data_IF_754676725204
#
_entry.id   IF_754676725204
#
_cell.length_a   1.000
_cell.length_b   1.000
_cell.length_c   1.000
_cell.angle_alpha   90.00
_cell.angle_beta   90.00
_cell.angle_gamma   90.00
#
_symmetry.space_group_name_H-M   'P 1'
#
loop_
_entity.id
_entity.type
_entity.pdbx_description
1 polymer ?
#
# COMPACT_ATOMS: atom_id res chain seq x y z
N UNK A 1 -30.47 2.59 12.68
CA UNK A 1 -29.58 1.88 11.68
C UNK A 1 -29.59 1.18 10.92
N UNK A 2 -29.71 1.10 9.60
CA UNK A 2 -29.93 0.12 8.81
C UNK A 2 -29.13 -1.04 9.28
N UNK A 3 -28.82 -2.19 8.13
CA UNK A 3 -27.54 -2.78 8.55
C UNK A 3 -27.14 -3.60 7.13
N UNK A 4 -26.23 -2.93 6.70
CA UNK A 4 -25.73 -3.23 5.35
C UNK A 4 -25.80 -4.58 4.77
N UNK A 5 -25.58 -5.39 5.64
CA UNK A 5 -25.93 -7.17 5.55
C UNK A 5 -26.70 -7.75 4.62
N UNK A 6 -27.87 -7.28 4.19
CA UNK A 6 -28.27 -8.12 2.86
C UNK A 6 -27.76 -7.56 1.38
N UNK A 7 -27.72 -9.07 0.62
CA UNK A 7 -27.54 -9.46 -0.51
C UNK A 7 -25.78 -8.99 -1.22
N UNK A 8 -24.71 -9.36 -0.06
CA UNK A 8 -23.92 -9.39 -0.70
C UNK A 8 -23.37 -10.69 -2.03
N UNK A 9 -24.63 -11.35 -2.19
CA UNK A 9 -23.97 -12.75 -2.83
C UNK A 9 -23.50 -12.88 -4.06
N UNK A 10 -23.00 -11.63 -5.03
CA UNK A 10 -22.17 -11.40 -5.48
C UNK A 10 -21.02 -11.35 -5.39
N UNK A 11 -20.81 -11.40 -4.27
CA UNK A 11 -19.13 -11.87 -3.99
C UNK A 11 -18.49 -12.75 -3.51
N UNK A 12 -17.91 -14.18 -4.19
CA UNK A 12 -17.64 -15.31 -3.33
C UNK A 12 -18.64 -15.99 -1.98
N UNK A 13 -18.63 -17.81 -2.40
CA UNK A 13 -19.56 -17.93 -1.50
C UNK A 13 -18.54 -18.44 0.10
N UNK A 14 -18.95 -17.83 1.13
CA UNK A 14 -18.10 -17.99 2.32
C UNK A 14 -17.73 -18.92 2.62
N UNK A 15 -18.54 -20.36 2.11
CA UNK A 15 -17.61 -21.46 2.08
C UNK A 15 -16.64 -21.49 1.25
N UNK A 16 -16.50 -20.78 0.08
CA UNK A 16 -15.21 -20.74 -1.11
C UNK A 16 -13.91 -20.48 -0.25
N UNK A 17 -12.86 -22.07 -0.21
CA UNK A 17 -11.97 -22.51 0.01
C UNK A 17 -10.82 -20.49 -0.47
N UNK A 18 -9.69 -20.25 -0.24
CA UNK A 18 -8.73 -19.63 -0.87
C UNK A 18 -8.04 -20.03 -1.73
N UNK A 19 -7.90 -19.76 -3.13
CA UNK A 19 -6.91 -20.37 -3.80
C UNK A 19 -5.47 -20.20 -3.34
N UNK A 20 -4.55 -20.55 -2.74
CA UNK A 20 -3.47 -20.26 -1.88
C UNK A 20 -2.46 -20.09 -2.92
N UNK A 21 -2.40 -21.14 -3.53
CA UNK A 21 -1.30 -20.91 -4.99
C UNK A 21 -1.73 -19.57 -5.61
N UNK A 22 -2.73 -19.38 -5.95
CA UNK A 22 -2.82 -17.46 -6.89
C UNK A 22 -2.44 -16.58 -5.71
N UNK A 23 -2.59 -16.74 -4.38
CA UNK A 23 -2.20 -15.67 -3.52
C UNK A 23 -0.82 -15.51 -3.40
N UNK A 24 -0.20 -16.78 -3.37
CA UNK A 24 1.16 -16.70 -3.41
C UNK A 24 1.96 -15.85 -4.41
N UNK A 25 1.52 -16.23 -5.83
CA UNK A 25 2.15 -16.22 -6.91
C UNK A 25 1.49 -14.96 -7.15
N UNK A 26 1.10 -14.21 -6.66
CA UNK A 26 0.30 -12.33 -6.80
C UNK A 26 1.33 -11.77 -5.74
N UNK A 27 1.68 -12.55 -4.73
CA UNK A 27 2.50 -12.25 -3.72
C UNK A 27 4.05 -11.80 -3.96
N UNK A 28 4.28 -12.78 -4.74
CA UNK A 28 5.78 -13.04 -5.48
C UNK A 28 5.74 -11.88 -6.09
N UNK A 29 5.06 -11.33 -7.28
CA UNK A 29 4.92 -10.61 -8.25
C UNK A 29 4.94 -9.25 -7.37
N UNK A 30 4.38 -9.01 -6.30
CA UNK A 30 4.24 -7.76 -5.38
C UNK A 30 5.49 -7.59 -4.96
N UNK A 31 6.28 -8.54 -4.09
CA UNK A 31 7.51 -8.51 -4.11
C UNK A 31 8.44 -8.13 -5.19
N UNK A 32 8.34 -8.71 -5.77
CA UNK A 32 9.08 -8.21 -7.02
C UNK A 32 9.02 -6.81 -7.40
N UNK A 33 7.77 -6.22 -7.57
CA UNK A 33 7.31 -5.07 -8.28
C UNK A 33 7.66 -3.86 -7.18
N UNK A 34 7.68 -4.23 -5.57
CA UNK A 34 8.05 -3.14 -4.50
C UNK A 34 9.74 -3.35 -4.46
N UNK A 35 10.15 -4.18 -4.73
CA UNK A 35 11.73 -4.48 -5.01
C UNK A 35 12.20 -3.45 -6.18
N UNK A 36 11.52 -3.03 -7.31
CA UNK A 36 11.79 -2.16 -8.41
C UNK A 36 11.77 -1.72 -8.20
N UNK A 37 10.84 -0.16 -7.26
CA UNK A 37 9.93 0.55 -7.17
C UNK A 37 11.39 0.98 -5.98
N UNK A 38 11.58 0.27 -5.08
CA UNK A 38 12.56 0.40 -3.35
C UNK A 38 14.57 0.91 -4.50
N UNK A 39 14.28 -0.01 -5.90
CA UNK A 39 15.58 0.03 -6.47
C UNK A 39 15.96 1.83 -6.89
N UNK A 40 14.93 2.25 -7.01
CA UNK A 40 14.80 4.20 -7.60
C UNK A 40 15.78 4.53 -6.29
N UNK A 41 15.07 4.97 -5.35
CA UNK A 41 15.95 5.74 -4.00
C UNK A 41 17.35 5.20 -3.17
N UNK A 42 17.34 3.74 -3.60
CA UNK A 42 18.23 2.98 -3.31
C UNK A 42 19.74 3.27 -4.23
N UNK A 43 19.35 3.95 -5.40
CA UNK A 43 20.32 3.99 -6.12
C UNK A 43 20.80 5.55 -6.15
N UNK A 44 19.91 6.37 -5.15
CA UNK A 44 20.37 7.96 -5.08
C UNK A 44 21.30 8.71 -5.04
N UNK A 45 22.44 7.85 -4.32
CA UNK A 45 23.82 7.99 -4.01
C UNK A 45 24.67 7.71 -4.71
N UNK A 46 24.25 7.05 -5.68
CA UNK A 46 24.79 6.18 -7.14
C UNK A 46 25.08 7.43 -7.97
N UNK A 47 23.67 7.64 -8.53
CA UNK A 47 22.69 8.87 -9.26
C UNK A 47 23.67 9.89 -9.07
N UNK A 48 23.23 10.09 -7.75
CA UNK A 48 23.56 12.00 -8.07
C UNK A 48 25.44 11.81 -8.03
N UNK A 49 26.23 10.97 -7.69
CA UNK A 49 27.89 11.12 -8.22
C UNK A 49 27.95 10.55 -9.40
N UNK A 50 27.10 9.93 -10.24
CA UNK A 50 27.27 9.06 -11.74
C UNK A 50 26.93 10.22 -13.29
N UNK A 51 25.85 10.78 -12.56
CA UNK A 51 25.03 11.74 -13.20
C UNK A 51 25.62 13.44 -12.94
N UNK A 52 25.97 13.79 -11.82
CA UNK A 52 26.43 14.87 -11.42
C UNK A 52 25.16 15.78 -11.01
N UNK A 53 24.21 14.92 -10.30
CA UNK A 53 23.17 15.67 -9.96
C UNK A 53 23.17 16.01 -9.03
N UNK A 54 22.14 17.47 -8.62
CA UNK A 54 22.29 18.59 -7.46
C UNK A 54 20.69 17.65 -7.31
N UNK A 55 20.92 17.70 -5.33
CA UNK A 55 20.15 17.28 -4.40
C UNK A 55 18.50 17.45 -4.92
N UNK A 56 18.05 18.69 -5.87
CA UNK A 56 17.10 19.53 -6.10
C UNK A 56 16.58 17.98 -7.37
N UNK A 57 17.52 17.78 -7.70
CA UNK A 57 17.11 16.85 -9.00
C UNK A 57 16.92 15.36 -8.51
N UNK A 58 17.60 14.70 -7.53
CA UNK A 58 17.84 13.63 -6.81
C UNK A 58 16.16 13.54 -6.51
N UNK A 59 15.23 15.03 -5.60
CA UNK A 59 14.11 15.38 -4.91
C UNK A 59 12.86 14.89 -6.23
N UNK A 60 13.72 15.19 -7.18
CA UNK A 60 12.50 15.46 -8.52
C UNK A 60 12.38 14.10 -8.69
N UNK A 61 13.99 13.05 -8.64
CA UNK A 61 13.27 11.48 -9.21
C UNK A 61 11.94 10.77 -8.07
N UNK A 62 12.11 11.51 -7.27
CA UNK A 62 11.41 10.65 -6.13
C UNK A 62 10.13 11.04 -6.35
N UNK A 63 9.90 12.38 -6.43
CA UNK A 63 8.70 13.29 -6.71
C UNK A 63 7.56 12.40 -7.39
N UNK A 64 8.39 12.48 -9.14
CA UNK A 64 7.92 11.59 -10.04
C UNK A 64 7.33 9.95 -9.83
N UNK A 65 8.50 9.17 -9.22
CA UNK A 65 8.27 8.16 -8.84
C UNK A 65 7.14 8.03 -8.22
N UNK A 66 7.12 9.14 -6.92
CA UNK A 66 5.17 8.36 -6.05
C UNK A 66 4.70 9.27 -6.57
N UNK A 67 4.59 10.00 -8.15
CA UNK A 67 3.03 10.75 -8.17
C UNK A 67 2.83 9.94 -9.52
N UNK A 68 3.71 9.45 -10.34
CA UNK A 68 3.68 8.06 -11.12
C UNK A 68 2.88 7.08 -10.49
N UNK A 69 3.56 6.57 -9.64
CA UNK A 69 2.92 5.22 -8.99
C UNK A 69 1.68 5.38 -7.94
N UNK A 70 1.43 6.30 -7.46
CA UNK A 70 0.40 7.12 -6.52
C UNK A 70 -0.51 7.21 -6.95
N UNK A 71 -0.51 8.18 -7.61
CA UNK A 71 -1.26 9.24 -7.68
C UNK A 71 -2.49 8.49 -9.21
N UNK A 72 -1.80 7.64 -9.93
CA UNK A 72 -2.04 6.92 -11.21
C UNK A 72 -2.96 5.83 -11.06
N UNK A 73 -3.07 5.32 -9.47
CA UNK A 73 -3.56 3.89 -9.50
C UNK A 73 -4.67 4.36 -9.49
N UNK A 74 -5.79 5.28 -8.56
CA UNK A 74 -6.98 5.36 -8.55
C UNK A 74 -7.36 5.60 -10.17
N UNK A 75 -6.88 6.66 -11.20
CA UNK A 75 -6.93 6.33 -12.00
C UNK A 75 -7.29 5.07 -13.14
N UNK A 76 -6.24 4.62 -12.85
CA UNK A 76 -6.05 3.05 -13.64
C UNK A 76 -6.95 2.07 -12.81
N UNK A 77 -7.33 2.10 -11.80
CA UNK A 77 -8.14 1.00 -10.93
C UNK A 77 -9.85 1.56 -11.34
N UNK A 78 -10.13 2.65 -11.89
CA UNK A 78 -11.21 2.84 -12.45
C UNK A 78 -11.55 2.98 -14.18
N UNK A 79 -10.27 3.04 -14.23
CA UNK A 79 -10.59 2.42 -15.88
C UNK A 79 -10.25 0.81 -15.91
N UNK A 80 -9.59 0.17 -15.22
CA UNK A 80 -10.15 -0.79 -15.33
C UNK A 80 -11.12 -1.58 -14.72
N UNK A 81 -12.02 -0.93 -13.90
CA UNK A 81 -13.56 -1.77 -13.86
C UNK A 81 -14.55 -1.23 -14.26
N UNK A 82 -14.38 -0.54 -15.47
CA UNK A 82 -14.61 0.04 -16.89
C UNK A 82 -14.21 -0.99 -18.07
N UNK A 83 -13.22 -1.48 -18.12
CA UNK A 83 -12.45 -1.97 -18.89
C UNK A 83 -11.88 -3.39 -18.31
N UNK A 84 -11.97 -4.26 -17.84
CA UNK A 84 -11.36 -5.43 -17.27
C UNK A 84 -10.17 -6.15 -18.59
N UNK A 85 -9.29 -5.86 -18.38
CA UNK A 85 -8.03 -6.16 -19.87
C UNK A 85 -6.89 -7.25 -18.35
N UNK A 86 -7.27 -8.44 -18.38
CA UNK A 86 -6.39 -9.08 -17.81
C UNK A 86 -4.87 -9.16 -18.09
N UNK A 87 -4.43 -8.51 -19.09
CA UNK A 87 -3.31 -8.34 -19.76
C UNK A 87 -2.76 -7.13 -18.89
N UNK A 88 -3.16 -6.23 -18.72
CA UNK A 88 -3.23 -4.67 -17.93
C UNK A 88 -1.77 -5.55 -17.05
N UNK A 89 -1.76 -6.62 -16.11
CA UNK A 89 -0.23 -6.78 -15.39
C UNK A 89 0.65 -6.93 -15.83
N UNK A 90 0.63 -8.05 -17.42
CA UNK A 90 2.02 -8.25 -18.14
C UNK A 90 2.61 -6.92 -18.11
N UNK A 91 1.46 -6.12 -18.85
CA UNK A 91 2.06 -4.66 -19.60
C UNK A 91 2.32 -3.94 -18.37
N UNK A 92 2.03 -3.83 -17.37
CA UNK A 92 2.75 -2.80 -16.23
C UNK A 92 3.85 -3.15 -15.77
N UNK A 93 4.00 -4.38 -15.75
CA UNK A 93 5.80 -5.00 -15.17
C UNK A 93 6.36 -5.18 -16.64
N UNK A 94 6.23 -4.89 -17.58
CA UNK A 94 6.28 -4.59 -19.22
C UNK A 94 7.22 -2.99 -19.10
N UNK A 95 6.81 -1.86 -18.27
CA UNK A 95 7.10 -0.66 -18.30
C UNK A 95 7.32 -0.91 -17.39
N UNK A 96 7.72 -1.62 -16.12
CA UNK A 96 8.79 -1.56 -15.29
C UNK A 96 9.98 -1.99 -15.41
N UNK A 97 10.13 -3.31 -16.33
CA UNK A 97 11.04 -3.22 -17.24
C UNK A 97 12.02 -2.58 -18.12
N UNK A 98 10.95 -1.63 -18.69
CA UNK A 98 11.78 -0.26 -19.82
C UNK A 98 11.99 0.71 -18.93
N UNK A 99 11.49 0.94 -17.52
CA UNK A 99 11.75 2.18 -17.03
C UNK A 99 13.34 1.51 -16.07
N UNK A 100 13.67 0.32 -15.88
CA UNK A 100 14.84 -0.32 -14.58
C UNK A 100 16.08 -0.35 -16.53
N UNK A 101 15.72 -0.78 -17.60
CA UNK A 101 16.71 -0.21 -18.36
C UNK A 101 16.67 1.40 -18.94
N UNK A 102 16.01 1.70 -18.61
CA UNK A 102 16.01 3.35 -18.83
C UNK A 102 16.76 3.97 -17.63
N UNK A 103 16.76 3.26 -16.36
CA UNK A 103 17.67 4.02 -15.43
C UNK A 103 19.30 3.43 -15.48
N UNK A 104 19.03 2.26 -16.00
CA UNK A 104 20.83 1.76 -15.62
C UNK A 104 21.55 2.32 -16.98
N UNK A 105 20.82 2.44 -18.22
CA UNK A 105 21.33 3.41 -19.43
C UNK A 105 21.53 4.74 -19.74
N UNK A 106 20.66 5.83 -18.53
CA UNK A 106 20.12 6.96 -18.52
C UNK A 106 21.69 7.95 -19.09
N UNK A 107 22.04 8.53 -19.58
CA UNK A 107 23.28 9.44 -19.99
C UNK A 107 22.83 10.53 -19.28
N UNK A 108 21.88 11.09 -18.62
CA UNK A 108 21.48 12.11 -17.82
C UNK A 108 20.37 12.85 -17.76
N UNK A 109 20.25 13.64 -16.84
CA UNK A 109 19.26 14.07 -15.67
C UNK A 109 17.67 13.43 -16.71
N UNK A 110 17.32 14.03 -17.75
CA UNK A 110 16.08 13.63 -18.08
C UNK A 110 15.59 12.57 -18.93
N UNK A 111 16.66 12.01 -19.13
CA UNK A 111 16.36 10.17 -19.51
C UNK A 111 16.02 9.47 -18.16
N UNK A 112 16.73 9.62 -17.17
CA UNK A 112 16.31 8.91 -16.16
C UNK A 112 14.98 9.38 -15.29
N UNK A 113 14.48 10.86 -15.69
CA UNK A 113 13.52 11.11 -14.77
C UNK A 113 11.91 10.13 -15.79
N UNK A 114 12.42 10.04 -17.27
CA UNK A 114 11.33 9.87 -18.28
C UNK A 114 11.20 8.01 -17.75
N UNK A 115 12.72 7.51 -17.70
CA UNK A 115 12.54 6.10 -17.09
C UNK A 115 11.79 5.60 -15.93
N UNK A 116 12.03 6.66 -14.69
CA UNK A 116 11.43 6.58 -13.59
C UNK A 116 9.91 6.79 -13.64
N UNK A 117 9.18 7.25 -14.16
CA UNK A 117 7.70 7.47 -15.08
C UNK A 117 7.37 6.12 -15.21
N UNK A 118 8.12 5.56 -15.98
CA UNK A 118 7.57 4.21 -16.17
C UNK A 118 7.69 3.26 -15.48
N UNK A 119 8.69 3.32 -14.48
CA UNK A 119 8.53 2.40 -13.06
C UNK A 119 7.17 2.72 -12.52
N UNK A 120 7.13 3.98 -12.31
CA UNK A 120 5.84 4.21 -11.34
C UNK A 120 4.75 3.88 -11.97
N UNK A 121 4.35 4.21 -13.53
CA UNK A 121 3.39 3.40 -14.14
C UNK A 121 2.90 2.22 -14.27
N UNK A 122 4.17 1.33 -14.39
CA UNK A 122 4.11 -0.01 -13.92
C UNK A 122 3.62 -0.06 -13.12
N UNK A 123 3.89 0.06 -11.59
CA UNK A 123 3.65 0.18 -10.14
C UNK A 123 1.57 0.49 -9.89
N UNK A 124 1.63 1.58 -10.77
CA UNK A 124 0.41 2.04 -10.57
C UNK A 124 -0.43 1.29 -11.38
N UNK A 125 -0.29 0.81 -12.59
CA UNK A 125 -0.86 -1.05 -13.06
C UNK A 125 -1.40 -1.84 -12.31
N UNK A 126 0.09 -2.48 -11.73
CA UNK A 126 -0.61 -3.43 -10.44
C UNK A 126 -0.78 -3.39 -9.52
N UNK A 127 -0.95 -2.14 -8.69
CA UNK A 127 -1.45 -2.51 -7.38
C UNK A 127 -2.80 -2.46 -7.26
N UNK A 128 -3.96 -1.72 -8.41
CA UNK A 128 -4.73 -1.91 -8.05
C UNK A 128 -5.62 -3.20 -8.98
N UNK A 129 -4.72 -3.63 -10.24
CA UNK A 129 -4.79 -4.89 -10.65
C UNK A 129 -4.65 -5.88 -10.03
N UNK A 130 -3.47 -6.03 -9.05
CA UNK A 130 -2.96 -6.97 -8.42
C UNK A 130 -4.10 -7.52 -7.11
N UNK A 131 -4.42 -6.81 -6.60
CA UNK A 131 -5.36 -6.50 -5.36
C UNK A 131 -6.79 -7.35 -5.61
N UNK A 132 -7.42 -6.77 -7.14
CA UNK A 132 -8.63 -7.85 -7.39
C UNK A 132 -8.34 -9.00 -8.30
N UNK A 133 -7.05 -9.47 -8.61
CA UNK A 133 -6.56 -11.18 -8.11
C UNK A 133 -7.10 -11.33 -6.89
N UNK A 134 -6.26 -10.77 -5.89
CA UNK A 134 -6.47 -11.17 -4.30
C UNK A 134 -8.05 -11.19 -4.09
N UNK A 135 -8.81 -10.31 -4.41
CA UNK A 135 -9.91 -10.09 -4.20
C UNK A 135 -10.96 -11.69 -4.51
N UNK A 136 -10.41 -12.24 -6.05
CA UNK A 136 -10.98 -13.07 -6.47
C UNK A 136 -10.61 -14.44 -5.82
N UNK A 137 -8.90 -14.60 -5.48
CA UNK A 137 -8.85 -15.78 -5.03
C UNK A 137 -9.42 -15.72 -3.45
N UNK A 138 -9.62 -14.68 -2.71
CA UNK A 138 -9.66 -14.74 -1.05
C UNK A 138 -10.77 -15.77 -0.76
N UNK A 139 -11.58 -16.29 -1.73
CA UNK A 139 -13.13 -17.12 -0.66
C UNK A 139 -13.54 -16.06 0.10
N UNK A 140 -13.84 -16.70 1.53
CA UNK A 140 -13.93 -16.05 2.58
C UNK A 140 -13.30 -15.52 3.60
N UNK A 141 -12.01 -15.56 2.74
CA UNK A 141 -11.20 -14.95 4.03
C UNK A 141 -10.20 -13.66 3.33
N UNK A 142 -10.63 -12.78 3.10
CA UNK A 142 -10.44 -11.52 2.21
C UNK A 142 -9.53 -11.15 3.23
N UNK A 143 -9.51 -11.00 4.52
CA UNK A 143 -8.32 -10.55 5.03
C UNK A 143 -7.39 -11.19 4.83
N UNK A 144 -7.01 -12.27 5.37
CA UNK A 144 -5.98 -13.19 5.00
C UNK A 144 -5.48 -13.16 3.65
N UNK A 145 -6.23 -12.97 2.69
CA UNK A 145 -5.86 -13.10 1.20
C UNK A 145 -4.85 -11.75 1.15
N UNK A 146 -5.61 -10.67 1.33
CA UNK A 146 -4.94 -9.30 1.01
C UNK A 146 -3.63 -9.27 2.36
N UNK A 147 -3.38 -10.10 3.17
CA UNK A 147 -2.42 -9.70 3.78
C UNK A 147 -1.53 -10.19 2.94
N UNK A 148 -1.61 -11.79 2.89
CA UNK A 148 -0.13 -12.02 1.93
C UNK A 148 0.08 -11.35 0.77
N UNK A 149 -0.84 -10.94 0.15
CA UNK A 149 -0.18 -9.68 -0.94
C UNK A 149 0.36 -8.33 -0.15
N UNK A 150 0.59 -8.12 0.57
CA UNK A 150 0.92 -7.21 1.49
C UNK A 150 2.43 -7.31 1.69
N UNK A 151 2.23 -8.65 2.30
CA UNK A 151 3.62 -8.95 3.10
C UNK A 151 4.68 -9.01 1.68
N UNK A 152 4.19 -9.42 0.42
CA UNK A 152 4.91 -9.35 -0.35
C UNK A 152 5.64 -8.32 -0.95
N UNK A 153 4.78 -7.23 -0.90
CA UNK A 153 5.12 -6.01 -1.23
C UNK A 153 5.95 -5.30 -0.50
N UNK A 154 5.74 -5.85 1.51
CA UNK A 154 6.36 -5.26 2.19
C UNK A 154 8.12 -6.18 2.16
N UNK A 155 8.17 -7.07 1.72
CA UNK A 155 9.29 -8.10 1.82
C UNK A 155 9.86 -7.04 0.65
N UNK A 156 9.43 -7.43 -0.62
CA UNK A 156 10.18 -6.57 -1.18
C UNK A 156 10.74 -5.01 -1.50
N UNK A 157 10.12 -4.59 -0.53
CA UNK A 157 10.65 -3.06 0.07
C UNK A 157 12.07 -3.00 0.71
N UNK A 158 11.90 -4.14 1.46
CA UNK A 158 12.97 -4.17 2.61
C UNK A 158 14.15 -5.02 1.85
N UNK A 159 14.04 -5.31 0.73
CA UNK A 159 15.20 -5.72 -0.06
C UNK A 159 16.53 -4.81 -0.23
N UNK A 160 15.60 -3.55 -0.47
CA UNK A 160 16.54 -2.38 -1.16
C UNK A 160 17.74 -2.34 -0.17
N UNK A 161 18.23 -2.02 0.90
CA UNK A 161 19.54 -1.88 1.65
C UNK A 161 20.44 -2.96 0.86
N UNK A 162 20.22 -4.30 1.10
CA UNK A 162 20.38 -5.34 0.40
C UNK A 162 20.91 -5.23 -1.00
N UNK A 163 20.26 -5.20 -1.48
CA UNK A 163 20.45 -4.76 -3.11
C UNK A 163 21.29 -3.51 -3.65
N UNK A 164 21.78 -2.31 -2.45
CA UNK A 164 22.20 -0.96 -2.06
C UNK A 164 23.78 -1.88 -2.12
N UNK A 165 24.00 -2.51 -0.88
CA UNK A 165 25.25 -3.20 -0.77
C UNK A 165 25.71 -3.94 -2.18
N UNK A 166 25.08 -5.40 -2.16
CA UNK A 166 25.53 -6.67 -3.13
C UNK A 166 25.63 -6.02 -4.48
N UNK A 167 24.65 -5.30 -5.26
CA UNK A 167 24.58 -5.28 -5.99
C UNK A 167 25.02 -3.29 -6.70
N UNK A 168 24.54 -2.41 -6.27
CA UNK A 168 24.53 -1.39 -6.58
C UNK A 168 26.01 -0.69 -6.27
N UNK A 169 26.45 -0.69 -4.99
CA UNK A 169 27.66 -0.55 -5.09
C UNK A 169 28.67 -0.79 -5.81
N UNK A 170 28.84 -2.03 -6.01
CA UNK A 170 29.86 -2.38 -7.02
C UNK A 170 29.77 -2.04 -8.56
N UNK A 171 28.20 -2.19 -8.99
CA UNK A 171 27.95 -2.02 -10.35
C UNK A 171 27.36 -0.31 -10.53
N UNK A 172 27.80 -0.04 -9.74
CA UNK A 172 27.31 1.58 -9.61
C UNK A 172 26.25 1.65 -10.42
N UNK A 173 25.25 2.42 -11.44
CA UNK A 173 24.10 2.98 -11.94
C UNK A 173 23.60 1.56 -13.09
N UNK A 174 24.59 1.06 -13.61
CA UNK A 174 24.28 -0.45 -14.49
C UNK A 174 23.80 -1.38 -13.41
N UNK A 175 24.17 -1.55 -12.36
CA UNK A 175 23.05 -2.47 -11.10
C UNK A 175 21.69 -2.57 -11.43
N UNK A 176 21.14 -1.23 -12.07
CA UNK A 176 19.92 -1.63 -12.00
C UNK A 176 19.38 -2.35 -13.19
N UNK A 177 19.75 -2.78 -14.26
CA UNK A 177 19.76 -3.88 -15.10
C UNK A 177 19.20 -5.23 -14.30
N UNK A 178 19.19 -5.05 -13.13
CA UNK A 178 19.01 -6.55 -12.37
C UNK A 178 17.69 -6.14 -11.93
N UNK A 179 17.00 -5.32 -12.15
CA UNK A 179 15.57 -4.98 -11.64
C UNK A 179 15.01 -5.53 -12.77
N UNK A 180 15.34 -5.96 -14.32
CA UNK A 180 14.95 -6.46 -15.06
C UNK A 180 14.71 -8.01 -15.11
N UNK A 181 15.33 -8.56 -14.21
CA UNK A 181 15.01 -10.15 -14.05
C UNK A 181 13.71 -10.12 -13.05
N UNK A 182 13.92 -9.52 -12.34
CA UNK A 182 12.43 -9.16 -11.59
C UNK A 182 11.71 -8.68 -12.01
N UNK A 183 11.67 -7.72 -13.51
CA UNK A 183 10.42 -7.72 -14.11
C UNK A 183 9.80 -9.03 -15.36
N UNK A 184 11.33 -9.69 -15.53
CA UNK A 184 10.92 -10.89 -16.31
C UNK A 184 10.22 -11.96 -15.77
N UNK A 185 10.39 -12.08 -14.59
CA UNK A 185 10.30 -13.52 -13.65
C UNK A 185 8.35 -12.71 -13.33
N UNK A 186 8.58 -11.70 -12.65
CA UNK A 186 7.32 -11.22 -12.51
C UNK A 186 5.86 -10.98 -14.16
N UNK A 187 6.66 -11.00 -15.08
CA UNK A 187 5.78 -11.08 -16.20
C UNK A 187 5.74 -12.67 -16.74
N UNK A 188 6.46 -13.55 -16.30
CA UNK A 188 6.47 -15.33 -16.59
C UNK A 188 5.09 -15.37 -15.75
N UNK A 189 5.47 -14.93 -13.93
CA UNK A 189 4.47 -15.56 -13.37
C UNK A 189 2.99 -15.03 -13.99
N UNK A 190 2.85 -14.03 -14.36
CA UNK A 190 1.36 -13.14 -14.40
C UNK A 190 1.17 -13.88 -15.86
N UNK A 191 2.15 -14.22 -17.05
CA UNK A 191 0.96 -15.09 -18.05
C UNK A 191 0.49 -16.15 -17.24
N UNK A 192 1.65 -17.22 -16.68
CA UNK A 192 0.70 -18.41 -15.91
C UNK A 192 -0.20 -17.72 -15.15
N UNK A 193 -0.79 -17.06 -14.39
CA UNK A 193 -1.73 -16.52 -13.92
C UNK A 193 -2.96 -16.12 -14.68
N UNK A 194 -2.59 -15.85 -15.96
CA UNK A 194 -3.66 -14.90 -16.75
C UNK A 194 -4.90 -15.68 -17.30
N UNK A 195 -4.62 -17.38 -17.58
CA UNK A 195 -5.77 -17.94 -17.80
C UNK A 195 -6.71 -18.19 -16.38
N UNK A 196 -5.87 -18.39 -15.25
CA UNK A 196 -7.22 -18.14 -14.23
C UNK A 196 -8.13 -16.75 -14.24
N UNK A 197 -7.24 -16.09 -14.21
CA UNK A 197 -7.53 -14.40 -14.16
C UNK A 197 -8.86 -14.20 -14.68
N UNK A 198 -8.42 -14.53 -16.04
CA UNK A 198 -9.73 -13.99 -17.49
C UNK A 198 -10.93 -15.28 -17.31
N UNK A 199 -10.75 -16.34 -16.64
CA UNK A 199 -11.94 -16.87 -16.41
C UNK A 199 -13.06 -16.33 -15.20
N UNK A 200 -12.18 -16.10 -14.01
CA UNK A 200 -12.18 -15.68 -12.44
C UNK A 200 -13.48 -13.85 -13.41
N UNK A 201 -12.66 -13.44 -13.77
CA UNK A 201 -13.49 -12.17 -14.31
C UNK A 201 -14.25 -12.26 -15.13
N UNK A 202 -14.50 -13.22 -16.43
CA UNK A 202 -15.51 -13.37 -16.84
C UNK A 202 -16.88 -14.53 -16.21
N UNK A 203 -16.44 -14.83 -15.02
CA UNK A 203 -17.33 -14.91 -14.02
C UNK A 203 -17.68 -14.14 -13.00
N UNK A 204 -17.25 -13.10 -12.51
CA UNK A 204 -17.92 -11.85 -12.16
C UNK A 204 -18.56 -10.85 -12.96
N UNK A 205 -17.90 -10.85 -14.35
CA UNK A 205 -18.71 -10.03 -14.89
C UNK A 205 -19.92 -10.49 -15.65
N UNK A 206 -20.36 -11.59 -15.87
CA UNK A 206 -21.67 -12.50 -15.84
C UNK A 206 -22.68 -11.92 -14.50
N UNK A 207 -21.82 -12.81 -13.82
CA UNK A 207 -22.98 -12.47 -12.19
C UNK A 207 -22.94 -10.84 -12.32
N UNK A 208 -22.13 -9.99 -12.33
CA UNK A 208 -22.92 -8.56 -12.27
C UNK A 208 -23.89 -7.99 -13.28
N UNK A 209 -23.62 -8.95 -14.35
CA UNK A 209 -24.53 -8.75 -15.77
C UNK A 209 -26.55 -9.20 -15.19
N UNK A 210 -25.86 -10.43 -14.57
CA UNK A 210 -27.01 -11.16 -14.19
C UNK A 210 -28.45 -10.35 -13.04
N UNK A 211 -27.39 -9.66 -12.14
CA UNK A 211 -27.42 -9.00 -10.87
C UNK A 211 -28.09 -7.49 -11.27
N UNK A 212 -27.59 -6.69 -12.28
CA UNK A 212 -28.17 -5.58 -12.69
C UNK A 212 -29.66 -6.19 -13.72
N UNK A 213 -29.69 -7.06 -14.16
CA UNK A 213 -30.59 -7.14 -15.15
C UNK A 213 -32.00 -7.38 -14.28
N UNK A 214 -31.35 -8.59 -12.81
CA UNK A 214 -32.71 -8.87 -11.88
C UNK A 214 -33.20 -7.32 -11.53
N UNK A 215 -32.24 -6.33 -11.17
CA UNK A 215 -32.59 -4.75 -10.37
C UNK A 215 -33.74 -4.43 -11.27
N UNK A 216 -33.14 -4.32 -12.89
CA UNK A 216 -34.39 -3.64 -13.56
C UNK A 216 -35.32 -4.49 -13.80
N UNK A 217 -35.86 -5.80 -13.51
CA UNK A 217 -36.98 -5.91 -13.45
C UNK A 217 -37.86 -6.25 -12.25
N UNK A 218 -37.42 -4.98 -11.29
CA UNK A 218 -38.38 -4.58 -9.97
C UNK A 218 -38.75 -5.41 -8.85
N UNK A 219 -37.22 -7.04 -8.98
CA UNK A 219 -37.12 -7.56 -7.71
C UNK A 219 -36.31 -7.50 -7.31
N UNK A 220 -35.24 -6.60 -7.33
CA UNK A 220 -33.93 -6.44 -6.40
C UNK A 220 -33.90 -5.19 -5.58
N UNK A 221 -33.30 -5.24 -4.43
CA UNK A 221 -32.91 -3.63 -3.75
C UNK A 221 -32.02 -2.94 -4.54
N UNK A 222 -31.47 -1.78 -4.51
CA UNK A 222 -30.53 -0.93 -4.94
C UNK A 222 -29.26 -2.00 -6.19
N UNK A 223 -28.91 -1.61 -7.12
CA UNK A 223 -27.91 -2.12 -7.88
C UNK A 223 -26.64 -1.57 -7.10
N UNK A 224 -25.18 -2.70 -7.60
CA UNK A 224 -23.90 -2.26 -6.60
C UNK A 224 -23.74 -1.17 -7.10
N UNK A 225 -24.06 -0.80 -8.26
CA UNK A 225 -23.85 1.12 -8.87
C UNK A 225 -24.35 1.95 -7.84
N UNK A 226 -25.67 1.70 -7.88
CA UNK A 226 -25.97 2.54 -7.06
C UNK A 226 -25.80 2.59 -5.44
N UNK A 227 -25.51 1.33 -4.84
CA UNK A 227 -24.98 1.37 -3.89
C UNK A 227 -23.76 2.31 -3.66
N UNK A 228 -22.75 2.31 -4.40
CA UNK A 228 -21.26 3.17 -4.87
C UNK A 228 -21.83 4.44 -4.27
N UNK A 229 -22.79 5.00 -5.46
CA UNK A 229 -22.86 6.19 -5.36
C UNK A 229 -23.47 6.79 -3.80
N UNK A 230 -24.27 6.18 -3.08
CA UNK A 230 -25.08 6.00 -2.05
C UNK A 230 -24.42 7.38 -1.06
N UNK A 231 -24.84 8.61 -0.71
CA UNK A 231 -24.17 9.30 0.70
C UNK A 231 -22.86 9.01 1.48
N UNK A 232 -23.92 7.66 2.23
CA UNK A 232 -23.12 7.16 3.29
C UNK A 232 -22.04 6.41 2.84
N UNK A 233 -22.16 5.91 2.18
CA UNK A 233 -20.41 5.45 1.38
C UNK A 233 -19.68 5.91 0.67
N UNK A 234 -20.21 7.10 0.09
CA UNK A 234 -19.28 8.47 0.00
C UNK A 234 -18.66 8.89 1.22
N UNK A 235 -19.34 9.15 2.00
CA UNK A 235 -19.19 9.65 3.58
C UNK A 235 -17.72 8.38 4.10
N UNK A 236 -18.37 7.24 4.20
CA UNK A 236 -17.04 5.90 4.66
C UNK A 236 -16.34 5.93 3.97
N UNK A 237 -16.20 5.95 2.80
CA UNK A 237 -14.68 5.96 1.82
C UNK A 237 -14.30 7.56 2.34
N UNK A 238 -14.94 8.85 2.74
CA UNK A 238 -13.88 9.76 2.59
C UNK A 238 -13.25 10.20 4.04
N UNK A 239 -13.63 8.90 4.92
CA UNK A 239 -13.26 9.20 6.24
C UNK A 239 -12.39 8.05 6.02
N UNK A 240 -12.68 6.81 5.32
CA UNK A 240 -11.25 5.83 5.30
C UNK A 240 -10.20 6.48 4.77
N UNK A 241 -10.34 7.08 3.66
CA UNK A 241 -9.36 7.90 2.89
C UNK A 241 -8.25 8.99 4.07
N UNK A 242 -8.79 9.60 4.36
CA UNK A 242 -8.75 10.55 5.39
C UNK A 242 -8.04 9.68 6.75
N UNK A 243 -8.37 8.87 7.39
CA UNK A 243 -7.68 7.99 8.12
C UNK A 243 -6.36 7.38 7.71
N UNK A 244 -6.11 6.72 6.53
CA UNK A 244 -5.24 6.35 6.23
C UNK A 244 -4.51 7.81 5.79
N UNK A 245 -4.67 8.54 5.63
CA UNK A 245 -3.74 9.84 5.45
C UNK A 245 -3.22 9.77 6.55
N UNK A 246 -4.20 9.89 7.90
CA UNK A 246 -3.21 10.58 9.19
C UNK A 246 -2.08 9.38 9.23
N UNK A 247 -2.45 7.70 8.84
CA UNK A 247 -1.59 6.89 9.54
C UNK A 247 -0.52 7.09 8.61
N UNK A 248 -0.32 7.22 7.24
CA UNK A 248 0.75 7.44 6.35
C UNK A 248 1.80 8.19 6.50
N UNK A 249 1.35 9.91 6.86
CA UNK A 249 2.03 11.02 7.56
C UNK A 249 2.66 10.56 9.18
N UNK A 250 1.69 10.16 9.87
CA UNK A 250 2.92 9.26 10.90
C UNK A 250 3.96 8.47 10.44
N UNK A 251 3.31 7.35 9.71
CA UNK A 251 4.16 6.20 9.13
C UNK A 251 5.50 6.77 8.74
N UNK A 252 5.30 7.88 7.93
CA UNK A 252 6.30 8.84 7.39
C UNK A 252 6.93 9.38 8.33
N UNK A 253 6.80 9.90 9.33
CA UNK A 253 7.42 10.50 10.09
C UNK A 253 8.45 9.67 10.92
N UNK A 254 8.05 8.41 11.03
CA UNK A 254 8.71 7.28 12.23
C UNK A 254 9.61 6.86 11.05
N UNK A 255 9.29 6.41 10.17
CA UNK A 255 10.00 5.82 8.93
C UNK A 255 11.20 6.89 8.22
N UNK A 256 11.50 7.93 8.17
CA UNK A 256 11.58 8.87 7.31
C UNK A 256 12.90 9.91 8.35
N UNK A 257 11.83 10.18 9.56
CA UNK A 257 12.24 11.40 10.55
C UNK A 257 12.78 11.40 12.16
N UNK A 258 12.57 10.04 12.59
CA UNK A 258 12.61 9.36 13.57
C UNK A 258 14.44 9.18 14.38
N UNK A 259 14.69 9.01 13.50
CA UNK A 259 16.24 7.92 13.21
C UNK A 259 17.13 9.65 13.71
N UNK A 260 16.78 10.80 12.52
CA UNK A 260 17.23 12.24 13.24
C UNK A 260 17.01 12.47 14.69
N UNK A 261 15.59 12.21 14.68
CA UNK A 261 14.96 12.85 16.16
C UNK A 261 15.90 12.16 17.85
N UNK A 262 16.31 10.62 17.27
CA UNK A 262 17.07 9.54 18.48
C UNK A 262 18.43 10.21 18.21
N UNK A 263 18.98 10.89 17.20
CA UNK A 263 20.24 11.06 17.37
C UNK A 263 20.34 12.46 17.41
N UNK A 264 19.79 13.50 17.68
CA UNK A 264 19.46 14.96 18.18
C UNK A 264 19.12 14.88 19.53
N UNK A 265 18.09 13.87 20.05
CA UNK A 265 17.77 13.94 21.60
C UNK A 265 18.13 13.32 22.38
N UNK A 266 18.88 11.57 21.87
CA UNK A 266 19.25 10.45 22.69
C UNK A 266 20.56 10.44 22.22
N UNK A 267 21.27 11.20 21.51
CA UNK A 267 22.59 11.16 21.23
C UNK A 267 23.17 9.96 20.84
N UNK A 268 22.20 9.28 19.92
CA UNK A 268 22.65 8.08 19.22
C UNK A 268 23.54 8.05 17.78
N UNK A 269 24.15 6.57 17.73
CA UNK A 269 24.84 6.98 16.34
C UNK A 269 23.98 6.72 15.18
N UNK A 270 24.38 7.25 14.30
CA UNK A 270 23.61 7.13 12.98
C UNK A 270 23.56 5.22 13.16
N UNK A 271 24.20 4.39 13.08
CA UNK A 271 23.54 3.05 12.58
C UNK A 271 22.91 2.68 14.07
N UNK A 272 23.14 3.01 15.29
CA UNK A 272 22.09 2.87 16.34
C UNK A 272 20.69 3.24 16.20
N UNK A 273 20.47 4.20 16.29
CA UNK A 273 19.35 5.00 15.52
C UNK A 273 18.56 4.32 14.43
N UNK A 274 19.31 3.32 13.66
CA UNK A 274 18.47 3.08 12.52
C UNK A 274 17.64 1.40 13.21
N UNK A 275 18.09 1.45 14.42
CA UNK A 275 17.55 -0.14 15.15
C UNK A 275 16.30 0.36 15.25
N UNK A 276 15.79 1.26 16.08
CA UNK A 276 13.81 1.27 16.11
C UNK A 276 13.42 1.15 15.15
N UNK A 277 13.71 2.13 13.77
CA UNK A 277 13.40 2.30 12.87
C UNK A 277 13.17 0.79 11.92
N UNK A 278 14.04 -0.23 12.28
CA UNK A 278 13.98 -1.53 11.59
C UNK A 278 13.19 -1.75 12.99
N UNK A 279 12.78 -2.06 13.35
CA UNK A 279 11.86 -2.94 14.70
C UNK A 279 10.52 -2.33 14.49
N UNK A 280 10.21 -0.82 14.26
CA UNK A 280 8.72 -0.88 13.87
C UNK A 280 8.23 -1.63 12.48
N UNK A 281 9.27 -1.22 11.11
CA UNK A 281 8.83 -1.92 9.80
C UNK A 281 9.02 -3.18 9.95
N UNK A 282 9.59 -3.98 10.97
CA UNK A 282 9.64 -5.44 11.08
C UNK A 282 8.96 -6.45 11.53
N UNK A 283 8.13 -5.10 12.64
CA UNK A 283 7.41 -5.53 13.45
C UNK A 283 5.81 -5.00 12.55
N UNK A 284 5.75 -4.07 12.23
CA UNK A 284 4.74 -4.09 10.64
C UNK A 284 4.20 -4.91 10.50
N UNK A 285 5.36 -5.59 9.20
CA UNK A 285 5.25 -6.65 8.48
C UNK A 285 4.66 -7.84 9.35
N UNK A 286 4.60 -8.57 10.35
CA UNK A 286 4.18 -8.58 10.87
C UNK A 286 2.45 -8.44 11.61
N UNK A 287 2.46 -7.16 12.01
CA UNK A 287 1.13 -6.29 12.09
C UNK A 287 0.40 -6.47 10.79
N UNK A 288 0.99 -5.99 9.42
CA UNK A 288 0.33 -6.55 8.38
C UNK A 288 -0.44 -7.65 8.26
N UNK A 289 0.28 -8.92 8.69
CA UNK A 289 -0.05 -10.60 8.18
C UNK A 289 -0.65 -10.60 9.36
N UNK A 290 -1.16 -10.62 10.77
CA UNK A 290 -1.70 -10.92 11.36
C UNK A 290 -3.61 -10.03 11.82
N UNK A 291 -2.84 -8.65 11.34
CA UNK A 291 -4.21 -7.57 10.88
C UNK A 291 -5.23 -7.73 10.60
N UNK A 292 -4.86 -9.13 9.71
CA UNK A 292 -5.79 -9.20 8.20
C UNK A 292 -6.65 -10.81 8.79
N UNK A 293 -5.16 -11.46 9.31
CA UNK A 293 -5.94 -12.75 9.78
C UNK A 293 -6.78 -12.51 11.33
N UNK A 294 -6.47 -11.76 11.98
CA UNK A 294 -7.94 -11.08 12.96
C UNK A 294 -8.96 -10.32 12.43
N UNK A 295 -8.86 -9.47 11.31
CA UNK A 295 -9.98 -8.68 10.90
C UNK A 295 -11.45 -10.04 9.87
N UNK A 296 -10.52 -11.05 9.42
CA UNK A 296 -11.19 -12.05 9.30
C UNK A 296 -12.35 -12.73 10.14
N UNK A 297 -11.92 -12.65 11.56
CA UNK A 297 -12.37 -13.28 12.96
C UNK A 297 -13.25 -11.46 13.35
N UNK A 298 -12.17 -10.79 13.87
CA UNK A 298 -13.07 -9.59 14.73
C UNK A 298 -14.16 -8.42 14.19
N UNK A 299 -13.63 -8.70 12.77
CA UNK A 299 -14.25 -7.78 11.69
C UNK A 299 -13.66 -6.33 11.19
N UNK A 300 -13.81 -5.69 10.21
CA UNK A 300 -12.64 -4.85 9.11
C UNK A 300 -12.67 -3.94 10.15
N UNK A 301 -13.93 -3.08 10.48
CA UNK A 301 -13.68 -1.88 11.20
C UNK A 301 -13.65 -1.89 12.57
N UNK A 302 -13.41 -3.19 13.44
CA UNK A 302 -12.57 -2.81 14.60
C UNK A 302 -11.77 -2.97 14.57
N UNK A 303 -10.86 -3.61 13.77
CA UNK A 303 -9.34 -4.03 13.07
C UNK A 303 -8.89 -2.69 12.66
N UNK A 304 -9.58 -1.61 12.32
CA UNK A 304 -9.11 -0.12 11.75
C UNK A 304 -9.04 0.71 13.00
N UNK A 305 -10.19 0.33 13.81
CA UNK A 305 -10.46 1.05 15.24
C UNK A 305 -8.86 1.00 15.86
N UNK A 306 -8.77 -0.80 16.16
CA UNK A 306 -7.66 -1.26 16.84
C UNK A 306 -6.24 -0.48 16.74
N UNK A 307 -6.09 -0.47 14.92
CA UNK A 307 -4.91 -0.29 14.09
C UNK A 307 -4.53 1.18 14.45
N UNK A 308 -5.48 2.23 14.04
CA UNK A 308 -5.53 3.95 14.31
C UNK A 308 -5.49 4.24 16.10
N UNK A 309 -6.63 4.10 16.17
CA UNK A 309 -6.99 4.70 17.63
C UNK A 309 -6.56 3.80 18.83
N UNK A 310 -6.14 2.49 18.66
CA UNK A 310 -5.46 1.66 19.19
C UNK A 310 -4.06 2.09 19.83
N UNK A 311 -3.03 2.43 18.40
CA UNK A 311 -2.07 3.06 18.62
C UNK A 311 -1.83 4.18 19.45
N UNK A 312 -2.35 5.15 19.32
CA UNK A 312 -3.15 6.96 20.02
C UNK A 312 -2.01 6.63 21.04
N UNK A 313 -1.99 6.08 22.49
CA UNK A 313 -1.53 6.12 23.56
C UNK A 313 0.15 5.37 23.02
N UNK A 314 0.05 4.58 22.82
CA UNK A 314 2.06 4.11 22.60
C UNK A 314 2.43 5.33 21.67
N UNK A 315 1.59 5.67 20.36
CA UNK A 315 2.24 7.00 20.33
C UNK A 315 2.49 8.11 21.20
N UNK A 316 1.61 8.87 21.89
CA UNK A 316 1.52 9.69 22.23
C UNK A 316 2.87 9.55 23.85
N UNK A 317 2.32 8.24 24.28
CA UNK A 317 3.93 7.42 24.81
C UNK A 317 5.16 7.81 24.50
N UNK A 318 5.59 7.45 23.46
CA UNK A 318 7.05 7.63 22.67
C UNK A 318 7.77 8.55 22.90
N UNK A 319 7.91 10.33 22.49
CA UNK A 319 8.47 10.72 22.63
C UNK A 319 8.91 10.90 24.70
N UNK A 320 8.61 10.46 25.42
CA UNK A 320 8.54 10.83 26.73
C UNK A 320 8.97 9.38 27.47
N UNK A 321 9.63 8.67 26.80
CA UNK A 321 9.95 7.41 27.21
C UNK A 321 11.53 7.59 27.22
N UNK A 322 12.40 7.21 28.24
CA UNK A 322 14.00 6.53 28.40
C UNK A 322 14.12 6.06 27.32
N UNK A 323 15.60 5.65 26.64
CA UNK A 323 15.38 5.25 25.45
C UNK A 323 15.38 3.29 25.44
N UNK A 324 15.87 2.84 26.56
CA UNK A 324 15.18 1.52 26.79
C UNK A 324 13.83 1.13 26.58
N UNK A 325 12.94 1.56 26.71
CA UNK A 325 11.77 1.21 26.76
C UNK A 325 10.97 1.94 25.39
N UNK A 326 11.68 2.93 24.44
CA UNK A 326 12.15 3.22 23.17
C UNK A 326 11.72 2.29 22.58
N UNK A 327 12.62 0.84 22.62
CA UNK A 327 12.77 -0.32 21.81
C UNK A 327 11.62 -1.14 21.68
N UNK A 328 11.48 -1.35 22.96
CA UNK A 328 10.10 -2.17 22.62
C UNK A 328 8.63 -1.57 22.98
N UNK A 329 8.52 -0.44 22.54
CA UNK A 329 7.14 0.24 22.05
C UNK A 329 7.07 0.34 20.70
N UNK A 330 8.04 0.83 20.54
CA UNK A 330 8.06 1.34 18.93
C UNK A 330 7.69 0.03 18.21
N UNK A 331 8.20 -0.88 18.28
CA UNK A 331 7.68 -2.68 17.84
C UNK A 331 6.52 -2.73 18.07
N UNK A 332 5.81 -2.79 19.37
CA UNK A 332 4.64 -2.88 19.69
C UNK A 332 3.52 -1.63 18.73
N UNK A 333 3.88 -0.64 18.59
CA UNK A 333 3.57 0.62 18.40
C UNK A 333 3.53 0.51 16.36
N UNK A 334 4.63 -0.10 15.69
CA UNK A 334 4.27 -0.78 14.12
C UNK A 334 3.89 -1.94 14.13
N UNK A 335 3.70 -3.34 14.72
CA UNK A 335 2.85 -3.97 14.91
C UNK A 335 1.49 -3.69 14.68
N UNK A 336 0.88 -2.45 15.91
CA UNK A 336 -0.45 -2.18 15.96
C UNK A 336 -0.77 -1.22 14.93
N UNK A 337 -0.18 -0.47 14.63
CA UNK A 337 -0.29 0.84 13.30
C UNK A 337 -0.69 -0.07 11.97
N UNK A 338 0.42 -0.93 11.58
CA UNK A 338 0.21 -1.39 10.35
C UNK A 338 -0.61 -2.66 10.10
N UNK A 339 -1.16 -3.22 11.04
CA UNK A 339 -2.05 -4.34 11.52
C UNK A 339 -3.18 -3.75 10.48
N UNK A 340 -3.85 -1.99 10.20
CA UNK A 340 -4.99 -1.96 9.54
C UNK A 340 -4.72 -1.61 8.48
N UNK A 341 -3.10 -2.09 7.92
CA UNK A 341 -2.66 -1.64 6.42
C UNK A 341 -3.75 -2.41 5.41
N UNK A 342 -3.63 -3.74 5.15
CA UNK A 342 -4.26 -4.52 4.28
C UNK A 342 -6.18 -4.64 4.31
N UNK A 343 -6.25 -4.03 5.95
CA UNK A 343 -7.54 -4.07 6.36
C UNK A 343 -8.67 -2.96 6.04
N UNK A 344 -7.36 -2.18 5.51
CA UNK A 344 -8.13 -0.81 5.06
C UNK A 344 -8.73 -0.99 3.59
N UNK A 345 -7.69 -1.39 2.76
CA UNK A 345 -7.95 -2.28 1.40
C UNK A 345 -9.35 -2.90 1.48
N UNK A 346 -9.32 -4.37 2.22
CA UNK A 346 -10.34 -5.01 1.81
C UNK A 346 -12.01 -4.14 2.82
N UNK A 347 -11.75 -3.45 3.20
CA UNK A 347 -12.87 -2.23 3.80
C UNK A 347 -13.37 -1.44 2.85
N UNK A 348 -12.40 -1.28 1.90
CA UNK A 348 -12.67 -0.41 1.10
C UNK A 348 -13.48 -0.86 -0.36
N UNK A 349 -12.90 -2.19 -0.76
CA UNK A 349 -13.78 -2.85 -1.58
C UNK A 349 -15.03 -3.46 -1.03
N UNK A 350 -15.31 -3.61 0.66
CA UNK A 350 -16.32 -4.08 1.49
C UNK A 350 -17.64 -2.80 1.04
N UNK A 351 -17.16 -1.57 0.72
CA UNK A 351 -17.30 -0.35 0.30
C UNK A 351 -18.39 -0.39 -0.86
N UNK A 352 -17.14 -0.26 -2.08
CA UNK A 352 -17.29 -0.42 -3.26
C UNK A 352 -17.38 -1.57 -3.99
N UNK A 353 -18.20 -2.86 -3.77
CA UNK A 353 -17.56 -4.06 -4.31
C UNK A 353 -17.80 -4.23 -6.24
N UNK A 354 -18.93 -3.01 -6.56
CA UNK A 354 -18.42 -2.53 -7.84
C UNK A 354 -17.20 -2.56 -8.75
N UNK A 355 -16.72 -1.82 -7.70
CA UNK A 355 -15.27 -0.64 -8.22
C UNK A 355 -13.70 -0.83 -7.12
N UNK A 356 -13.52 -2.27 -7.33
CA UNK A 356 -12.44 -3.32 -6.56
C UNK A 356 -11.14 -2.65 -7.03
N UNK A 357 -10.81 -2.48 -8.27
CA UNK A 357 -9.56 -1.76 -8.50
C UNK A 357 -9.42 -0.09 -8.00
N UNK A 358 -10.50 0.47 -8.09
CA UNK A 358 -11.00 1.99 -7.80
C UNK A 358 -10.62 2.03 -6.35
N UNK A 359 -11.76 0.94 -5.13
CA UNK A 359 -11.50 1.23 -4.12
C UNK A 359 -10.16 1.13 -3.71
N UNK A 360 -9.26 -0.11 -4.12
CA UNK A 360 -7.83 -0.66 -3.70
C UNK A 360 -6.91 0.77 -4.23
N UNK A 361 -6.83 1.29 -5.42
CA UNK A 361 -6.29 1.86 -5.85
C UNK A 361 -5.99 3.60 -4.71
N UNK A 362 -7.10 3.81 -4.29
CA UNK A 362 -7.72 5.08 -3.48
C UNK A 362 -7.48 5.11 -2.18
N UNK A 363 -7.29 3.51 -1.59
CA UNK A 363 -6.98 3.26 -0.14
C UNK A 363 -5.18 2.99 -0.61
N UNK A 364 -4.08 2.43 -0.93
CA UNK A 364 -2.84 1.97 -1.62
C UNK A 364 -2.06 3.44 -1.72
N UNK A 365 -2.86 3.85 -3.21
CA UNK A 365 -1.96 4.65 -4.15
C UNK A 365 -2.14 5.98 -3.42
N UNK A 366 -3.36 6.71 -2.79
CA UNK A 366 -3.55 7.94 -2.21
C UNK A 366 -2.64 7.45 -0.83
N UNK A 367 -2.33 6.31 -0.18
CA UNK A 367 -2.02 6.12 0.90
C UNK A 367 -0.35 6.67 0.81
N UNK A 368 0.41 5.95 -0.21
CA UNK A 368 1.73 6.06 -0.69
C UNK A 368 1.88 8.02 -0.99
N UNK A 369 1.05 8.50 -1.67
CA UNK A 369 1.16 9.51 -1.94
C UNK A 369 1.44 10.52 -0.90
N UNK A 370 0.08 10.35 -0.36
CA UNK A 370 -0.38 11.08 0.61
C UNK A 370 1.41 11.11 1.76
N UNK A 371 1.61 9.73 1.98
CA UNK A 371 2.81 9.65 2.45
C UNK A 371 4.28 10.30 2.10
N UNK A 372 4.34 11.05 0.66
CA UNK A 372 5.59 11.57 0.39
C UNK A 372 5.20 13.26 0.40
N UNK A 373 4.09 13.28 0.47
CA UNK A 373 3.21 14.80 1.04
C UNK A 373 4.13 15.28 2.61
N UNK A 374 3.44 14.14 3.05
CA UNK A 374 3.54 14.00 4.77
C UNK A 374 5.38 14.37 4.77
N UNK A 375 6.03 13.66 3.87
CA UNK A 375 7.39 13.36 4.50
C UNK A 375 8.40 14.83 3.81
N UNK A 376 7.80 15.57 2.90
CA UNK A 376 8.42 17.29 2.72
C UNK A 376 7.82 17.96 4.04
N UNK A 377 6.46 17.80 3.89
CA UNK A 377 5.83 18.87 4.73
C UNK A 377 6.17 18.59 6.77
N UNK A 378 6.72 17.16 6.90
CA UNK A 378 7.45 17.35 8.14
C UNK A 378 8.73 17.79 8.26
N UNK A 379 9.72 17.60 7.06
CA UNK A 379 11.25 17.73 6.79
C UNK A 379 11.12 19.05 6.76
N UNK A 380 10.26 20.11 5.77
CA UNK A 380 9.99 21.70 6.27
C UNK A 380 9.96 22.02 7.74
N UNK A 381 8.65 21.18 8.36
CA UNK A 381 8.50 21.58 9.91
C UNK A 381 9.67 21.35 10.74
N UNK A 382 10.11 20.33 10.56
CA UNK A 382 11.95 20.24 11.34
C UNK A 382 12.65 21.29 11.12
N UNK A 383 13.02 21.31 9.89
CA UNK A 383 14.10 22.95 9.67
C UNK A 383 13.27 23.87 10.29
N UNK A 384 12.28 24.42 10.66
CA UNK A 384 11.44 25.67 11.12
C UNK A 384 11.22 25.50 12.28
N UNK A 385 10.99 24.52 13.07
CA UNK A 385 10.16 24.19 14.41
C UNK A 385 10.90 23.28 15.31
N UNK A 386 12.33 22.72 14.73
CA UNK A 386 12.70 21.32 15.49
C UNK A 386 12.49 19.93 14.81
N UNK A 387 13.42 19.22 15.50
CA UNK A 387 12.59 17.40 15.46
C UNK A 387 11.87 17.16 16.46
N UNK A 388 12.21 17.69 17.59
CA UNK A 388 11.37 17.21 19.16
C UNK A 388 10.28 17.77 18.53
N UNK A 389 9.84 19.14 18.13
CA UNK A 389 8.89 19.92 17.86
C UNK A 389 8.06 19.07 17.17
N UNK A 390 8.38 18.49 15.90
CA UNK A 390 7.41 17.88 14.97
C UNK A 390 6.94 16.45 15.10
N UNK A 391 8.18 15.76 15.83
CA UNK A 391 7.93 15.03 16.43
C UNK A 391 6.69 14.11 17.53
N UNK A 392 6.73 15.23 18.65
CA UNK A 392 5.72 15.96 19.41
C UNK A 392 4.56 15.90 19.00
N UNK A 393 4.73 16.42 18.11
CA UNK A 393 3.22 17.15 17.13
C UNK A 393 2.39 15.49 16.23
N UNK A 394 3.87 14.91 15.62
CA UNK A 394 3.39 13.90 14.82
C UNK A 394 2.63 12.68 15.99
N UNK A 395 2.84 12.15 17.28
CA UNK A 395 2.31 11.78 17.77
C UNK A 395 0.69 11.83 18.30
N UNK A 396 0.65 12.51 17.88
CA UNK A 396 -1.35 13.37 18.28
C UNK A 396 -2.01 12.82 16.78
N UNK A 397 -1.24 12.18 15.54
CA UNK A 397 -1.99 11.66 14.53
C UNK A 397 -2.37 10.37 14.44
N UNK A 398 -2.01 9.54 15.51
CA UNK A 398 -3.00 8.29 15.79
C UNK A 398 -4.41 8.62 16.46
N UNK A 399 -4.84 9.76 16.87
CA UNK A 399 -5.62 10.30 17.35
C UNK A 399 -6.94 10.50 16.81
N UNK A 400 -6.82 10.87 15.18
CA UNK A 400 -7.43 10.70 14.40
C UNK A 400 -8.23 9.41 14.09
N UNK A 401 -7.83 8.44 14.83
CA UNK A 401 -8.16 7.15 14.96
C UNK A 401 -9.61 6.76 15.65
N UNK A 402 -9.65 7.75 16.39
CA UNK A 402 -10.79 8.22 17.04
C UNK A 402 -12.17 8.15 15.87
N UNK A 403 -11.73 8.78 14.55
CA UNK A 403 -12.92 8.86 13.85
C UNK A 403 -13.28 7.33 13.14
N UNK A 404 -12.71 6.27 13.51
CA UNK A 404 -13.10 5.19 12.78
C UNK A 404 -14.32 4.43 13.71
N UNK A 405 -14.42 5.57 14.79
CA UNK A 405 -15.82 5.06 15.50
C UNK A 405 -16.98 5.11 14.72
N UNK A 406 -16.94 6.15 13.64
CA UNK A 406 -18.14 6.63 12.92
C UNK A 406 -18.07 5.91 11.73
N UNK A 407 -17.04 4.74 10.66
CA UNK A 407 -17.44 3.97 9.94
C UNK A 407 -18.55 2.92 9.81
N UNK A 408 -19.43 2.80 9.29
CA UNK A 408 -20.50 1.71 9.14
C UNK A 408 -19.88 0.15 9.55
N UNK A 409 -20.68 -0.46 10.17
CA UNK A 409 -20.16 -1.81 10.50
C UNK A 409 -20.13 -2.73 9.21
N UNK A 410 -19.21 -3.39 9.20
CA UNK A 410 -19.02 -4.50 7.96
C UNK A 410 -19.80 -5.87 8.43
N UNK A 411 -20.12 -6.12 9.79
CA UNK A 411 -21.22 -7.24 10.42
C UNK A 411 -22.59 -6.73 10.34
N UNK A 412 -23.62 -7.75 10.11
CA UNK A 412 -24.88 -7.95 10.91
C UNK A 412 -24.60 -7.64 12.37
N UNK A 413 -26.06 -6.99 12.44
CA UNK A 413 -26.00 -7.11 13.98
C UNK A 413 -26.31 -8.01 14.67
N UNK A 414 -25.76 -8.89 15.30
CA UNK A 414 -26.37 -10.30 15.87
C UNK A 414 -28.00 -9.95 16.35
N UNK A 415 -28.50 -10.25 15.57
CA UNK A 415 -30.43 -10.52 16.38
C UNK A 415 -30.65 -11.18 17.34
#
# INVERSE_FOLDING_TARGET
MASFAGSNRVASDPAAKAAVPILLAISLVHMLNDSMQAVVPALYTILEDSLNLSLAQVGWIGFMLNMTSSVMQPVVGAFSDKRSLPIMLPIGMGLSLIGMLGIAFAPQFWYLLFAVVFVGLGSAIFHPEGSRVVYFAAGGRRGFAQSVYQVGGNAGSSLAPLMTIFIFAPLGQIGAVWGTLFAALAIAVLLGLLPWYRRKLKEWETARAQAAASSAAGNGGATLVQRASHPRVKFAMGMLVFLVFARSWYHAGISSFYQFYLISDYGLTKQQAQIPVFLFLAAGVLGTYFGGVLADRFGLKNMIVFSIAGASPLALLLPHLPLAWVYPLIAVLGFVILSGFSVAVVYAQFLMPANVGMASGMTTGLAFGMGAIGGVALGNAADAYGLHSVMFACSFLPLVGLFAFFLPTDRPKKQ
#
